data_IF_536549113116
#
_entry.id   IF_536549113116
#
_cell.length_a   1.000
_cell.length_b   1.000
_cell.length_c   1.000
_cell.angle_alpha   90.00
_cell.angle_beta   90.00
_cell.angle_gamma   90.00
#
_symmetry.space_group_name_H-M   'P 1'
#
loop_
_entity.id
_entity.type
_entity.pdbx_description
1 polymer ?
#
# COMPACT_ATOMS: atom_id res chain seq x y z
N UNK A 1 32.11 1.36 8.73
CA UNK A 1 30.81 0.92 7.77
C UNK A 1 29.40 0.85 8.60
N UNK A 2 29.01 2.23 8.58
CA UNK A 2 27.14 1.92 9.13
C UNK A 2 26.21 2.93 8.29
N UNK A 3 26.39 2.96 7.14
CA UNK A 3 25.29 4.20 5.70
C UNK A 3 24.34 2.86 5.20
N UNK A 4 24.82 1.30 5.09
CA UNK A 4 24.26 0.49 4.25
C UNK A 4 23.07 -0.20 5.09
N UNK A 5 22.86 -0.42 6.23
CA UNK A 5 21.50 -0.82 6.75
C UNK A 5 20.94 -0.14 7.50
N UNK A 6 20.72 1.33 7.33
CA UNK A 6 19.92 1.99 8.04
C UNK A 6 19.08 2.57 6.57
N UNK A 7 19.90 2.37 5.30
CA UNK A 7 19.10 2.58 3.73
C UNK A 7 18.24 1.61 3.39
N UNK A 8 18.68 0.52 4.11
CA UNK A 8 18.02 -0.93 3.86
C UNK A 8 16.56 -1.15 4.61
N UNK A 9 16.53 -1.17 5.73
CA UNK A 9 15.61 -0.54 6.92
C UNK A 9 14.86 -0.03 6.47
N UNK A 10 14.94 1.58 5.50
CA UNK A 10 13.93 2.25 4.99
C UNK A 10 13.48 1.56 4.10
N UNK A 11 14.20 0.91 3.16
CA UNK A 11 13.42 0.50 1.81
C UNK A 11 12.55 -0.56 2.61
N UNK A 12 12.50 -0.94 3.30
CA UNK A 12 11.73 -2.44 4.27
C UNK A 12 10.55 -1.63 4.58
N UNK A 13 10.59 -1.02 5.20
CA UNK A 13 9.46 -0.13 5.95
C UNK A 13 8.75 1.02 4.65
N UNK A 14 9.66 1.43 3.86
CA UNK A 14 8.43 2.27 2.65
C UNK A 14 7.81 1.13 2.27
N UNK A 15 8.41 -0.38 1.69
CA UNK A 15 8.03 -0.87 0.84
C UNK A 15 6.11 -1.76 1.64
N UNK A 16 6.64 -1.99 2.99
CA UNK A 16 5.70 -1.88 3.58
C UNK A 16 4.60 -1.33 4.38
N UNK A 17 5.24 0.44 3.73
CA UNK A 17 4.15 1.58 3.99
C UNK A 17 3.15 1.51 2.65
N UNK A 18 3.91 1.45 1.70
CA UNK A 18 3.25 0.79 -0.14
C UNK A 18 1.82 0.46 -0.33
N UNK A 19 2.24 -1.04 0.65
CA UNK A 19 1.54 -2.32 0.70
C UNK A 19 0.23 -2.15 1.84
N UNK A 20 0.45 -1.48 2.48
CA UNK A 20 -0.20 -0.97 3.82
C UNK A 20 -0.34 -2.28 4.59
N UNK A 21 0.79 -2.67 5.01
CA UNK A 21 1.40 -4.07 5.81
C UNK A 21 1.99 -3.29 7.41
N UNK A 22 2.38 -1.61 7.22
CA UNK A 22 3.14 -0.88 8.52
C UNK A 22 2.12 -0.68 9.12
N UNK A 23 2.29 -0.68 10.88
CA UNK A 23 1.38 -0.22 11.68
C UNK A 23 1.54 0.95 11.84
N UNK A 24 -0.03 1.66 12.84
CA UNK A 24 0.00 3.36 12.46
C UNK A 24 1.13 3.82 13.33
N UNK A 25 1.79 3.28 14.35
CA UNK A 25 2.91 4.50 14.89
C UNK A 25 4.12 3.99 13.87
N UNK A 26 4.16 3.19 13.13
CA UNK A 26 5.65 3.11 12.57
C UNK A 26 5.14 3.55 11.41
N UNK A 27 3.74 3.52 10.81
CA UNK A 27 4.17 4.77 9.58
C UNK A 27 3.85 6.26 9.83
N UNK A 28 3.54 6.27 10.92
CA UNK A 28 3.71 7.71 11.29
C UNK A 28 5.22 8.40 11.68
N UNK A 29 6.14 7.45 12.03
CA UNK A 29 7.34 7.68 11.72
C UNK A 29 8.13 7.21 10.75
N UNK A 30 7.84 6.81 10.06
CA UNK A 30 8.40 6.77 8.90
C UNK A 30 7.72 7.48 7.77
N UNK A 31 6.74 8.07 7.79
CA UNK A 31 6.17 9.76 7.51
C UNK A 31 7.50 10.99 7.64
N UNK A 32 6.96 10.50 9.13
CA UNK A 32 8.09 11.69 9.74
C UNK A 32 9.75 11.75 9.32
N UNK A 33 10.07 10.55 8.76
CA UNK A 33 11.46 10.55 7.90
C UNK A 33 11.36 10.90 6.75
N UNK A 34 10.38 10.57 5.82
CA UNK A 34 10.34 10.85 4.96
C UNK A 34 10.25 12.65 4.79
N UNK A 35 9.13 13.09 5.28
CA UNK A 35 9.41 14.84 5.55
C UNK A 35 10.72 15.07 6.03
N UNK A 36 11.62 14.73 6.54
CA UNK A 36 12.56 15.54 7.28
C UNK A 36 13.98 14.61 6.04
N UNK A 37 13.85 13.91 5.48
CA UNK A 37 14.94 13.59 4.40
C UNK A 37 14.30 13.45 2.91
N UNK A 38 14.58 14.98 2.21
CA UNK A 38 14.06 15.06 0.54
C UNK A 38 15.26 13.42 -0.31
N UNK A 39 16.09 12.80 0.09
CA UNK A 39 16.66 11.74 -0.34
C UNK A 39 15.45 10.71 -0.47
N UNK A 40 14.55 10.51 0.81
CA UNK A 40 14.03 9.39 0.88
C UNK A 40 12.57 9.56 0.30
N UNK A 41 11.98 10.88 0.43
CA UNK A 41 10.98 11.61 -0.65
C UNK A 41 11.14 11.35 -1.47
N UNK A 42 12.46 11.41 -2.66
CA UNK A 42 12.30 11.00 -3.82
C UNK A 42 12.57 9.58 -4.43
N UNK A 43 13.17 8.89 -3.49
CA UNK A 43 12.93 7.25 -3.44
C UNK A 43 11.74 6.82 -3.40
N UNK A 44 10.89 7.16 -2.70
CA UNK A 44 9.23 7.24 -2.03
C UNK A 44 8.32 7.50 -3.46
N UNK A 45 8.71 8.77 -3.99
CA UNK A 45 8.23 8.67 -5.59
C UNK A 45 8.26 8.21 -6.91
N UNK A 46 9.71 7.70 -6.85
CA UNK A 46 10.28 6.67 -7.47
C UNK A 46 9.37 5.25 -8.12
N UNK A 47 9.34 4.78 -6.20
CA UNK A 47 8.64 3.39 -6.22
C UNK A 47 6.91 3.55 -6.67
N UNK A 48 6.78 4.91 -5.88
CA UNK A 48 5.24 4.83 -6.21
C UNK A 48 4.74 4.49 -7.96
N UNK A 49 5.92 5.95 -8.61
CA UNK A 49 5.63 5.98 -10.37
C UNK A 49 6.06 4.45 -10.72
N UNK A 50 6.82 3.60 -10.27
CA UNK A 50 7.09 2.30 -10.55
C UNK A 50 5.96 1.16 -10.80
N UNK A 51 5.42 2.18 -9.13
CA UNK A 51 4.29 0.85 -8.66
C UNK A 51 3.05 0.89 -9.66
N UNK A 52 2.76 2.51 -9.96
CA UNK A 52 1.70 2.70 -10.75
C UNK A 52 1.88 2.46 -12.29
N UNK A 53 3.49 2.32 -12.76
CA UNK A 53 4.20 1.93 -14.29
C UNK A 53 3.55 0.39 -14.56
N UNK A 54 3.79 -0.27 -13.41
CA UNK A 54 3.33 -2.24 -13.84
C UNK A 54 1.88 -2.12 -13.23
N UNK A 55 1.25 -1.68 -12.29
CA UNK A 55 -0.47 -1.47 -12.38
C UNK A 55 -1.63 -1.21 -13.81
N UNK A 56 -0.44 -0.25 -14.49
CA UNK A 56 -1.00 0.32 -15.52
C UNK A 56 -0.57 -0.53 -17.27
N UNK A 57 0.34 -1.26 -16.63
CA UNK A 57 1.09 -2.14 -18.32
C UNK A 57 0.81 -3.74 -18.11
N UNK A 58 0.50 -4.09 -16.21
CA UNK A 58 0.03 -5.57 -16.19
C UNK A 58 -1.46 -5.68 -16.23
N UNK A 59 -1.95 -6.41 -17.22
CA UNK A 59 -3.08 -6.80 -18.15
C UNK A 59 -3.68 -7.77 -16.54
N UNK A 60 -4.43 -6.82 -15.46
CA UNK A 60 -5.48 -7.77 -14.55
C UNK A 60 -6.18 -8.50 -15.22
N UNK A 61 -6.33 -9.96 -14.84
CA UNK A 61 -8.15 -10.67 -15.36
C UNK A 61 -8.75 -9.86 -14.56
N UNK A 62 -9.70 -9.40 -15.84
CA UNK A 62 -10.98 -9.13 -15.89
C UNK A 62 -11.86 -10.03 -14.87
N UNK A 63 -12.07 -9.91 -13.46
CA UNK A 63 -13.29 -10.28 -12.91
C UNK A 63 -14.68 -10.66 -13.63
N UNK A 64 -15.24 -11.38 -13.57
CA UNK A 64 -16.92 -12.02 -14.21
C UNK A 64 -17.41 -10.88 -13.64
N UNK A 65 -18.59 -9.68 -14.25
CA UNK A 65 -19.62 -8.83 -13.59
C UNK A 65 -20.41 -9.76 -12.62
N UNK A 66 -20.59 -11.17 -12.66
CA UNK A 66 -21.43 -11.93 -11.51
C UNK A 66 -20.39 -11.92 -10.43
N UNK A 67 -19.44 -11.89 -10.37
CA UNK A 67 -18.49 -12.42 -9.18
C UNK A 67 -18.74 -10.81 -8.70
N UNK A 68 -18.35 -9.72 -9.22
CA UNK A 68 -18.36 -8.99 -8.79
C UNK A 68 -19.76 -7.84 -7.84
N UNK A 69 -20.87 -8.80 -8.84
CA UNK A 69 -22.41 -8.79 -7.96
C UNK A 69 -21.97 -9.57 -6.74
N UNK A 70 -22.07 -10.29 -6.82
CA UNK A 70 -21.96 -11.39 -5.57
C UNK A 70 -21.29 -10.73 -4.26
N UNK A 71 -20.17 -10.51 -4.61
CA UNK A 71 -19.18 -9.50 -3.76
C UNK A 71 -20.39 -8.58 -3.20
N UNK A 72 -20.63 -7.78 -3.42
CA UNK A 72 -21.41 -6.38 -3.28
C UNK A 72 -22.69 -7.18 -2.63
N UNK A 73 -23.22 -7.86 -3.42
CA UNK A 73 -24.58 -8.28 -2.30
C UNK A 73 -23.75 -8.98 -1.49
N UNK A 74 -23.38 -9.84 -0.83
CA UNK A 74 -22.55 -10.09 0.63
C UNK A 74 -22.05 -9.15 1.01
N UNK A 75 -21.39 -7.87 0.88
CA UNK A 75 -21.42 -7.04 1.83
C UNK A 75 -22.49 -5.93 1.96
N UNK A 76 -23.63 -5.88 1.52
CA UNK A 76 -24.37 -5.12 1.72
C UNK A 76 -25.61 -6.27 2.85
N UNK A 77 -25.71 -7.27 2.41
CA UNK A 77 -26.37 -8.34 3.71
C UNK A 77 -25.65 -8.39 4.88
N UNK A 78 -24.15 -8.43 4.60
CA UNK A 78 -23.37 -8.12 5.93
C UNK A 78 -23.68 -7.49 7.11
N UNK A 79 -23.25 -5.75 5.71
CA UNK A 79 -24.03 -4.67 6.79
C UNK A 79 -25.40 -4.42 7.29
N UNK A 80 -26.47 -5.03 6.59
CA UNK A 80 -27.56 -5.13 6.89
C UNK A 80 -28.31 -6.28 7.52
N UNK A 81 -27.78 -6.90 8.16
CA UNK A 81 -27.97 -8.45 9.20
C UNK A 81 -28.97 -7.79 10.27
N UNK A 82 -30.16 -8.70 10.41
CA UNK A 82 -31.58 -8.32 10.72
C UNK A 82 -31.09 -8.13 12.37
N UNK A 83 -31.32 -7.34 13.31
CA UNK A 83 -31.90 -7.21 14.21
C UNK A 83 -32.86 -7.87 14.62
N UNK A 84 -32.52 -9.03 15.33
CA UNK A 84 -33.37 -10.36 16.09
C UNK A 84 -32.88 -9.81 17.55
#
# INVERSE_FOLDING_TARGET
>A
MKNVQNSQDFITRMNLLLDNQLGPDAKEKTLAEIDTNPSYRELLSQEQSFRDFIRSHIHRKTVSPSLVQSVKDKIHTSQNGPHF
#
